data_IF_409878760716
#
_entry.id   IF_409878760716
#
_cell.length_a   1.000
_cell.length_b   1.000
_cell.length_c   1.000
_cell.angle_alpha   90.00
_cell.angle_beta   90.00
_cell.angle_gamma   90.00
#
_symmetry.space_group_name_H-M   'P 1'
#
loop_
_entity.id
_entity.type
_entity.pdbx_description
1 polymer ?
#
# COMPACT_ATOMS: atom_id res chain seq x y z
N UNK A 1 -19.21 13.41 42.74
CA UNK A 1 -20.10 14.24 43.55
C UNK A 1 -20.54 15.34 42.97
N UNK A 2 -20.72 15.71 41.73
CA UNK A 2 -21.05 17.09 41.80
C UNK A 2 -21.99 16.70 40.06
N UNK A 3 -22.83 16.36 40.37
CA UNK A 3 -24.24 16.02 39.48
C UNK A 3 -25.31 16.22 39.93
N UNK A 4 -25.71 17.11 40.88
CA UNK A 4 -26.73 16.90 41.79
C UNK A 4 -27.11 18.23 42.11
N UNK A 5 -26.95 19.55 41.55
CA UNK A 5 -27.04 20.50 41.67
C UNK A 5 -27.79 21.29 40.49
N UNK A 6 -28.41 20.43 40.11
CA UNK A 6 -29.22 20.74 38.74
C UNK A 6 -30.50 21.41 39.46
N UNK A 7 -31.29 22.26 39.40
CA UNK A 7 -32.83 22.67 39.61
C UNK A 7 -32.89 24.04 40.56
N UNK A 8 -32.15 24.89 40.82
CA UNK A 8 -32.70 26.09 41.70
C UNK A 8 -32.53 27.05 41.11
N UNK A 9 -31.42 27.28 39.29
CA UNK A 9 -31.99 28.67 38.91
C UNK A 9 -32.82 28.26 37.69
N UNK A 10 -33.75 27.90 38.01
CA UNK A 10 -34.65 27.80 36.76
C UNK A 10 -35.88 28.93 37.08
N UNK A 11 -36.26 29.79 38.32
CA UNK A 11 -36.86 30.38 37.80
C UNK A 11 -36.69 32.10 38.55
N UNK A 12 -35.42 32.83 37.63
CA UNK A 12 -34.91 34.02 37.59
C UNK A 12 -35.00 34.50 36.08
N UNK A 13 -35.76 34.20 35.32
CA UNK A 13 -35.38 34.90 33.96
C UNK A 13 -36.29 34.73 33.21
N UNK A 14 -37.64 35.32 33.06
CA UNK A 14 -38.93 34.91 32.59
C UNK A 14 -39.70 36.20 33.31
N UNK A 15 -39.21 37.56 32.84
CA UNK A 15 -39.81 39.26 33.24
C UNK A 15 -39.54 40.04 32.36
N UNK A 16 -39.30 39.65 30.90
CA UNK A 16 -38.43 40.97 30.69
C UNK A 16 -39.45 40.29 28.93
N UNK A 17 -40.75 40.48 28.47
CA UNK A 17 -41.11 40.58 27.33
C UNK A 17 -41.91 41.79 27.21
N UNK A 18 -41.84 42.22 26.07
CA UNK A 18 -42.77 43.60 25.71
C UNK A 18 -41.87 45.18 25.75
N UNK A 19 -41.07 45.86 24.79
CA UNK A 19 -41.74 46.63 23.36
C UNK A 19 -40.91 46.59 22.46
N UNK A 20 -42.22 47.01 21.62
CA UNK A 20 -42.34 47.74 20.66
C UNK A 20 -40.91 48.22 19.48
N UNK A 21 -40.77 48.03 18.29
CA UNK A 21 -41.47 48.10 17.03
C UNK A 21 -40.22 48.33 16.05
N UNK A 22 -41.38 47.46 14.57
CA UNK A 22 -40.59 48.61 13.48
C UNK A 22 -40.58 47.75 12.63
N UNK A 23 -41.44 46.63 12.09
CA UNK A 23 -41.76 46.21 10.48
C UNK A 23 -41.45 47.21 9.62
N UNK A 24 -40.06 47.75 8.88
CA UNK A 24 -40.31 48.51 8.03
C UNK A 24 -40.70 47.68 6.61
N UNK A 25 -42.07 48.11 6.59
CA UNK A 25 -42.69 48.23 5.15
C UNK A 25 -42.23 49.44 4.48
N UNK A 26 -41.35 48.86 3.72
CA UNK A 26 -40.94 49.93 2.52
C UNK A 26 -42.52 49.51 1.37
N UNK A 27 -43.18 50.90 0.66
CA UNK A 27 -44.43 50.43 -0.22
C UNK A 27 -43.58 50.22 -1.29
N UNK A 28 -43.95 49.36 -2.36
CA UNK A 28 -43.83 48.99 -3.68
C UNK A 28 -44.19 49.98 -4.62
N UNK A 29 -43.32 50.83 -5.44
CA UNK A 29 -43.68 51.17 -6.55
C UNK A 29 -44.79 51.14 -7.78
N UNK A 30 -45.57 50.54 -7.29
CA UNK A 30 -46.54 50.34 -8.73
C UNK A 30 -47.24 51.49 -9.79
N UNK A 31 -46.43 51.69 -10.53
CA UNK A 31 -46.95 52.46 -11.85
C UNK A 31 -46.10 52.44 -12.53
N UNK A 32 -45.39 51.54 -13.79
CA UNK A 32 -45.67 51.22 -14.93
C UNK A 32 -46.22 51.20 -16.33
N UNK A 33 -46.62 51.71 -17.22
CA UNK A 33 -46.70 51.50 -18.15
C UNK A 33 -46.19 50.04 -19.27
N UNK A 34 -46.63 48.66 -19.03
CA UNK A 34 -46.22 47.41 -19.41
C UNK A 34 -46.92 47.41 -20.41
N UNK A 35 -46.53 47.11 -21.87
CA UNK A 35 -46.70 46.70 -23.16
C UNK A 35 -46.47 44.82 -23.09
N UNK A 36 -47.69 44.26 -23.20
CA UNK A 36 -47.94 43.28 -23.35
C UNK A 36 -46.60 42.11 -24.34
N UNK A 37 -45.66 41.50 -23.87
CA UNK A 37 -44.83 40.47 -24.34
C UNK A 37 -45.29 39.00 -24.10
N UNK A 38 -45.65 38.60 -25.20
CA UNK A 38 -45.89 37.24 -25.39
C UNK A 38 -44.33 36.08 -25.23
N UNK A 39 -44.23 35.24 -24.35
CA UNK A 39 -42.90 34.32 -23.95
C UNK A 39 -43.96 32.95 -24.20
N UNK A 40 -43.36 31.78 -24.76
CA UNK A 40 -43.38 30.91 -25.67
C UNK A 40 -41.98 30.24 -25.75
N UNK A 41 -42.28 28.80 -24.68
CA UNK A 41 -41.61 28.19 -25.46
C UNK A 41 -41.71 27.25 -26.81
N UNK A 42 -40.64 26.85 -27.62
CA UNK A 42 -40.75 26.11 -28.80
C UNK A 42 -40.70 24.45 -28.97
N UNK A 43 -39.96 24.29 -27.39
CA UNK A 43 -40.33 22.77 -27.19
C UNK A 43 -41.82 22.39 -26.08
N UNK A 44 -42.16 21.17 -26.37
CA UNK A 44 -43.80 21.14 -25.94
C UNK A 44 -43.45 20.27 -24.52
N UNK A 45 -42.36 19.71 -24.53
CA UNK A 45 -41.45 18.99 -23.51
C UNK A 45 -40.18 19.30 -23.73
N UNK A 46 -39.58 18.69 -22.75
CA UNK A 46 -38.06 18.46 -22.28
C UNK A 46 -37.57 17.52 -21.81
N UNK A 47 -36.62 16.91 -21.60
CA UNK A 47 -35.74 15.70 -20.08
C UNK A 47 -34.59 17.29 -19.68
N UNK A 48 -34.71 16.43 -17.79
CA UNK A 48 -33.29 17.35 -17.56
C UNK A 48 -32.25 16.84 -18.27
N UNK A 49 -31.39 18.18 -18.18
CA UNK A 49 -29.97 18.16 -19.71
C UNK A 49 -29.87 18.72 -20.76
N UNK A 50 -31.61 18.87 -21.40
CA UNK A 50 -31.78 19.35 -22.72
C UNK A 50 -31.70 21.10 -22.52
N UNK A 51 -31.59 21.79 -24.17
CA UNK A 51 -31.15 22.85 -23.77
C UNK A 51 -32.88 23.25 -24.70
N UNK A 52 -33.38 24.25 -24.28
CA UNK A 52 -34.70 24.66 -24.11
C UNK A 52 -35.25 26.05 -25.13
N UNK A 53 -35.87 26.25 -25.77
CA UNK A 53 -35.40 27.93 -26.44
C UNK A 53 -36.59 28.84 -26.19
N UNK A 54 -36.85 29.61 -25.15
CA UNK A 54 -37.88 30.53 -25.09
C UNK A 54 -37.91 31.76 -25.96
N UNK A 55 -39.03 31.70 -26.86
CA UNK A 55 -39.18 32.69 -28.02
C UNK A 55 -40.28 34.16 -27.36
N UNK A 56 -39.40 35.09 -27.08
CA UNK A 56 -40.16 36.46 -26.91
C UNK A 56 -40.39 36.96 -28.12
N UNK A 57 -41.81 36.99 -28.26
CA UNK A 57 -42.28 37.79 -29.65
C UNK A 57 -43.08 39.17 -29.24
N UNK A 58 -42.31 40.04 -29.54
CA UNK A 58 -42.29 41.67 -29.45
C UNK A 58 -43.50 42.20 -30.99
N UNK A 59 -44.50 42.98 -31.00
CA UNK A 59 -44.92 44.08 -31.47
C UNK A 59 -44.16 45.40 -31.23
N UNK A 60 -43.58 45.10 -32.22
CA UNK A 60 -42.46 46.45 -32.50
C UNK A 60 -43.00 47.50 -33.40
N UNK A 61 -43.43 48.61 -32.79
CA UNK A 61 -43.58 49.83 -33.88
C UNK A 61 -42.93 50.42 -34.26
N UNK A 62 -43.22 50.63 -35.89
CA UNK A 62 -41.54 50.95 -36.74
C UNK A 62 -41.08 51.87 -36.30
N UNK A 63 -39.71 51.53 -36.25
CA UNK A 63 -38.42 51.96 -35.61
C UNK A 63 -37.74 51.48 -34.47
N UNK A 64 -38.10 50.70 -33.98
CA UNK A 64 -37.18 50.09 -32.57
C UNK A 64 -35.88 49.56 -33.19
N UNK A 65 -34.42 49.43 -32.71
CA UNK A 65 -33.29 48.47 -32.82
C UNK A 65 -33.38 48.00 -31.47
N UNK A 66 -33.11 46.64 -31.15
CA UNK A 66 -32.73 46.19 -30.02
C UNK A 66 -31.04 46.48 -29.97
N UNK A 67 -30.96 46.90 -28.35
CA UNK A 67 -29.77 47.08 -28.06
C UNK A 67 -28.63 45.66 -27.77
N UNK A 68 -27.12 45.86 -28.19
CA UNK A 68 -26.41 44.41 -28.27
C UNK A 68 -26.24 43.79 -27.10
N UNK A 69 -27.29 44.55 -25.63
CA UNK A 69 -27.75 43.13 -24.59
C UNK A 69 -28.53 43.89 -23.99
N UNK A 70 -29.62 43.01 -24.18
CA UNK A 70 -30.94 43.23 -23.47
C UNK A 70 -30.84 42.87 -22.07
N UNK A 71 -31.01 43.62 -21.07
CA UNK A 71 -31.29 43.20 -19.75
C UNK A 71 -32.33 42.66 -19.96
N UNK A 72 -32.53 41.22 -19.45
CA UNK A 72 -33.37 40.30 -18.54
C UNK A 72 -33.52 40.48 -17.08
N UNK A 73 -34.81 40.79 -17.31
CA UNK A 73 -34.83 40.64 -15.16
C UNK A 73 -35.77 39.67 -15.37
N UNK A 74 -35.08 38.17 -13.94
CA UNK A 74 -36.28 37.26 -14.01
C UNK A 74 -35.38 35.87 -14.19
N UNK A 75 -34.51 36.11 -15.30
CA UNK A 75 -33.48 34.68 -15.41
C UNK A 75 -32.17 34.69 -14.60
N UNK A 76 -31.84 35.22 -13.45
CA UNK A 76 -30.94 35.19 -12.63
C UNK A 76 -30.52 33.50 -12.00
N UNK A 77 -31.78 33.18 -11.86
CA UNK A 77 -31.57 31.58 -11.27
C UNK A 77 -31.62 30.16 -12.09
N UNK A 78 -31.66 30.93 -13.66
CA UNK A 78 -31.48 30.02 -15.11
C UNK A 78 -30.15 29.77 -15.83
N UNK A 79 -29.45 28.66 -15.94
CA UNK A 79 -28.34 28.65 -16.86
C UNK A 79 -28.72 29.66 -18.16
N UNK A 80 -28.21 30.56 -18.77
CA UNK A 80 -28.61 30.92 -19.79
C UNK A 80 -27.16 30.27 -21.00
N UNK A 81 -28.02 29.61 -22.16
CA UNK A 81 -26.64 29.31 -23.12
C UNK A 81 -26.51 30.32 -24.03
N UNK A 82 -27.18 31.14 -24.35
CA UNK A 82 -27.38 31.87 -25.84
C UNK A 82 -28.63 32.79 -25.74
N UNK A 83 -28.32 34.20 -26.09
CA UNK A 83 -29.69 34.91 -26.42
C UNK A 83 -29.34 35.23 -27.97
N UNK A 84 -29.89 34.84 -28.75
CA UNK A 84 -30.24 35.32 -30.00
C UNK A 84 -31.32 36.12 -30.27
N UNK A 85 -30.88 37.19 -31.22
CA UNK A 85 -32.50 37.95 -31.82
C UNK A 85 -32.65 38.31 -32.93
N UNK A 86 -33.80 38.24 -33.26
CA UNK A 86 -34.68 38.34 -34.82
C UNK A 86 -35.17 39.46 -34.80
N UNK A 87 -35.43 40.34 -36.28
CA UNK A 87 -35.90 41.86 -36.08
C UNK A 87 -37.16 41.48 -35.24
N UNK A 88 -38.11 40.80 -35.08
CA UNK A 88 -39.70 40.74 -34.05
C UNK A 88 -39.19 39.75 -33.53
N UNK A 89 -38.01 38.85 -32.72
CA UNK A 89 -38.29 37.92 -31.79
C UNK A 89 -37.33 37.97 -30.98
N UNK A 90 -37.03 37.58 -29.39
CA UNK A 90 -35.77 37.58 -28.90
C UNK A 90 -35.69 35.73 -28.54
N UNK A 91 -35.18 35.45 -28.83
CA UNK A 91 -34.70 33.67 -28.50
C UNK A 91 -33.66 33.55 -27.50
N UNK A 92 -33.90 32.50 -26.14
CA UNK A 92 -33.18 32.72 -25.26
C UNK A 92 -32.92 31.51 -24.67
N UNK A 93 -32.24 30.41 -25.11
CA UNK A 93 -31.66 29.17 -25.12
C UNK A 93 -31.41 29.07 -23.65
N UNK A 94 -31.91 27.90 -22.72
CA UNK A 94 -32.02 27.53 -21.35
C UNK A 94 -31.40 26.38 -20.99
N UNK A 95 -30.84 25.82 -20.13
CA UNK A 95 -30.60 24.66 -19.87
C UNK A 95 -31.51 24.08 -18.78
N UNK A 96 -32.15 23.18 -19.06
CA UNK A 96 -32.82 22.27 -17.71
C UNK A 96 -31.85 21.70 -16.93
N UNK A 97 -31.98 22.38 -15.87
CA UNK A 97 -30.85 21.25 -14.60
C UNK A 97 -31.78 20.67 -13.70
N UNK A 98 -32.67 21.00 -13.73
CA UNK A 98 -34.01 20.69 -12.66
C UNK A 98 -34.99 19.59 -13.26
N UNK A 99 -35.18 18.59 -12.45
CA UNK A 99 -36.15 17.09 -12.54
C UNK A 99 -37.31 17.89 -12.24
N UNK A 100 -37.84 18.88 -11.88
CA UNK A 100 -39.03 19.17 -11.16
C UNK A 100 -39.94 20.06 -11.74
N UNK A 101 -40.76 21.06 -11.80
CA UNK A 101 -41.52 22.18 -12.67
C UNK A 101 -40.17 23.27 -13.24
N UNK A 102 -40.49 23.02 -14.42
CA UNK A 102 -39.48 24.26 -15.30
C UNK A 102 -40.18 25.69 -15.33
N UNK A 103 -40.44 26.34 -14.18
CA UNK A 103 -41.23 28.14 -13.98
C UNK A 103 -40.31 29.53 -14.37
N UNK A 104 -40.81 29.53 -15.50
CA UNK A 104 -40.27 30.50 -15.68
C UNK A 104 -40.49 31.71 -15.61
N UNK A 105 -40.62 32.93 -14.74
CA UNK A 105 -41.18 33.78 -13.69
C UNK A 105 -41.27 34.68 -14.74
N UNK A 106 -42.47 35.59 -14.91
CA UNK A 106 -42.65 36.55 -15.45
C UNK A 106 -41.34 37.41 -15.91
N UNK A 107 -41.27 38.02 -17.07
CA UNK A 107 -40.15 38.49 -17.49
C UNK A 107 -40.16 40.32 -18.18
N UNK A 108 -39.24 40.68 -17.24
CA UNK A 108 -39.00 42.51 -17.70
C UNK A 108 -38.45 42.69 -18.58
N UNK A 109 -38.51 43.60 -19.83
CA UNK A 109 -37.63 43.67 -21.03
C UNK A 109 -37.77 45.46 -20.89
N UNK A 110 -36.58 46.40 -20.51
CA UNK A 110 -36.52 47.69 -20.78
C UNK A 110 -35.90 47.83 -22.48
N UNK A 111 -37.06 48.46 -22.94
CA UNK A 111 -36.30 48.94 -24.56
C UNK A 111 -36.16 50.48 -24.43
N UNK A 112 -35.52 50.87 -24.91
CA UNK A 112 -34.93 52.66 -24.67
C UNK A 112 -35.35 53.07 -26.46
N UNK A 113 -35.73 53.74 -26.81
CA UNK A 113 -36.20 54.32 -28.09
C UNK A 113 -35.01 55.40 -28.64
N UNK A 114 -34.56 55.78 -29.97
CA UNK A 114 -33.75 56.38 -30.06
C UNK A 114 -33.88 58.32 -30.01
N UNK A 115 -35.19 58.45 -29.02
CA UNK A 115 -35.21 59.33 -28.82
C UNK A 115 -35.20 60.06 -27.46
N UNK A 116 -35.01 58.62 -26.37
CA UNK A 116 -34.90 58.87 -25.12
C UNK A 116 -36.06 58.43 -24.34
N UNK A 117 -37.20 57.80 -25.10
CA UNK A 117 -38.13 57.30 -24.08
C UNK A 117 -37.88 55.75 -24.09
N UNK A 118 -38.15 55.49 -22.56
CA UNK A 118 -38.12 54.32 -21.96
C UNK A 118 -39.49 53.36 -21.71
N UNK A 119 -39.33 52.26 -22.40
CA UNK A 119 -40.54 51.18 -22.42
C UNK A 119 -40.32 50.15 -21.86
N UNK A 120 -41.39 49.62 -20.57
CA UNK A 120 -40.92 48.53 -20.44
C UNK A 120 -42.34 47.22 -20.63
N UNK A 121 -41.39 46.26 -21.37
CA UNK A 121 -42.43 45.02 -21.39
C UNK A 121 -42.44 43.88 -20.92
N UNK A 122 -43.36 43.19 -20.59
CA UNK A 122 -43.81 42.31 -19.36
C UNK A 122 -44.40 40.85 -19.81
N UNK A 123 -43.73 39.95 -20.18
CA UNK A 123 -44.47 38.64 -20.27
C UNK A 123 -44.97 38.02 -18.86
N UNK A 124 -46.14 37.22 -19.53
CA UNK A 124 -46.59 36.32 -18.81
C UNK A 124 -45.60 35.03 -18.09
N UNK A 125 -45.94 34.27 -16.89
CA UNK A 125 -45.36 33.17 -16.89
C UNK A 125 -45.45 32.09 -17.72
N UNK A 126 -44.33 31.39 -18.00
CA UNK A 126 -44.29 30.38 -18.81
C UNK A 126 -43.94 28.84 -17.74
N UNK A 127 -44.34 28.07 -17.79
CA UNK A 127 -44.25 26.74 -17.82
C UNK A 127 -44.13 25.45 -18.85
N UNK A 128 -42.70 25.14 -18.84
CA UNK A 128 -42.94 23.79 -19.40
C UNK A 128 -42.65 22.81 -19.09
N UNK A 129 -43.46 21.72 -19.25
CA UNK A 129 -43.32 19.90 -18.73
C UNK A 129 -42.27 19.32 -18.79
N UNK A 130 -41.88 18.74 -18.09
CA UNK A 130 -40.40 18.14 -17.99
C UNK A 130 -40.97 16.36 -18.64
N UNK A 131 -40.73 15.83 -19.37
CA UNK A 131 -40.73 14.30 -19.77
C UNK A 131 -39.53 13.47 -19.04
N UNK A 132 -40.26 12.90 -17.66
CA UNK A 132 -39.22 12.55 -17.10
C UNK A 132 -38.89 10.77 -17.35
N UNK A 133 -37.86 10.28 -17.90
CA UNK A 133 -37.56 8.95 -18.02
C UNK A 133 -38.25 7.33 -16.81
N UNK A 134 -38.80 8.24 -16.25
CA UNK A 134 -38.62 7.27 -14.88
C UNK A 134 -40.14 7.27 -14.91
N UNK A 135 -40.86 6.13 -14.87
CA UNK A 135 -42.20 5.76 -15.00
C UNK A 135 -42.31 5.68 -13.25
N UNK A 136 -43.06 6.42 -12.73
CA UNK A 136 -43.40 6.20 -11.62
C UNK A 136 -44.07 5.28 -11.01
N UNK A 137 -45.11 4.48 -12.43
CA UNK A 137 -45.87 3.22 -12.11
C UNK A 137 -44.85 2.33 -11.74
N UNK A 138 -44.39 1.96 -10.55
CA UNK A 138 -45.14 0.18 -9.91
C UNK A 138 -43.60 -0.26 -10.77
N UNK A 139 -42.35 -0.25 -10.48
CA UNK A 139 -41.27 -0.65 -10.63
C UNK A 139 -41.01 -0.88 -9.13
N UNK A 140 -41.24 -2.41 -8.82
CA UNK A 140 -40.84 -3.11 -7.67
C UNK A 140 -39.65 -2.81 -7.30
N UNK A 141 -39.29 -2.00 -6.68
CA UNK A 141 -37.78 -1.56 -6.87
C UNK A 141 -37.28 -1.99 -5.33
N UNK A 142 -36.59 -3.26 -5.34
CA UNK A 142 -36.07 -3.77 -4.08
C UNK A 142 -35.20 -2.88 -3.94
N UNK A 143 -35.00 -1.87 -3.19
CA UNK A 143 -34.49 -0.68 -2.52
C UNK A 143 -34.10 -1.20 -1.13
N UNK A 144 -32.87 -2.42 -1.47
CA UNK A 144 -31.89 -2.65 -0.37
C UNK A 144 -31.78 -1.92 1.11
N UNK A 145 -31.89 -2.02 2.03
CA UNK A 145 -31.82 -0.97 3.32
C UNK A 145 -30.25 -1.09 3.08
N UNK A 146 -29.80 0.51 3.82
CA UNK A 146 -28.40 0.57 3.86
C UNK A 146 -27.90 -0.41 5.17
N UNK A 147 -27.11 -1.35 4.63
CA UNK A 147 -26.76 -2.31 5.69
C UNK A 147 -26.24 -1.43 6.33
N UNK A 148 -26.68 -1.23 8.12
CA UNK A 148 -25.74 -0.73 9.16
C UNK A 148 -24.20 -1.37 9.42
N UNK A 149 -23.61 -0.56 10.01
CA UNK A 149 -22.27 -0.17 10.32
C UNK A 149 -21.67 -1.41 11.76
N UNK A 150 -21.84 -2.32 11.64
CA UNK A 150 -21.61 -3.41 12.82
C UNK A 150 -20.10 -2.89 13.47
N UNK A 151 -20.98 -2.29 14.73
CA UNK A 151 -19.60 -1.60 15.87
C UNK A 151 -19.23 -3.14 16.58
N UNK A 152 -17.90 -3.78 16.26
CA UNK A 152 -17.33 -4.27 16.90
C UNK A 152 -16.80 -4.23 18.09
N UNK A 153 -17.96 -4.73 19.32
CA UNK A 153 -17.48 -4.82 20.59
C UNK A 153 -16.08 -4.91 21.01
N UNK A 154 -16.30 -3.93 22.01
CA UNK A 154 -14.42 -4.34 22.35
C UNK A 154 -13.88 -5.20 23.11
N UNK A 155 -14.85 -6.10 23.93
CA UNK A 155 -14.66 -7.16 24.15
C UNK A 155 -14.37 -8.90 23.26
N UNK A 156 -14.73 -8.28 21.67
CA UNK A 156 -14.50 -9.65 20.62
C UNK A 156 -13.14 -8.88 20.27
N UNK A 157 -12.78 -7.52 19.71
CA UNK A 157 -11.61 -7.39 19.76
C UNK A 157 -10.55 -7.74 20.72
N UNK A 158 -10.70 -7.64 21.89
CA UNK A 158 -9.73 -8.63 22.70
C UNK A 158 -9.52 -9.64 22.45
N UNK A 159 -10.60 -10.59 22.56
CA UNK A 159 -10.76 -11.64 21.81
C UNK A 159 -9.80 -12.38 20.87
N UNK A 160 -10.49 -11.63 20.05
CA UNK A 160 -9.62 -11.87 18.47
C UNK A 160 -7.66 -11.75 18.73
N UNK A 161 -7.43 -10.45 19.62
CA UNK A 161 -6.04 -10.37 19.98
C UNK A 161 -5.51 -11.26 20.94
N UNK A 162 -6.67 -11.83 21.55
CA UNK A 162 -5.74 -13.11 22.21
C UNK A 162 -5.51 -14.05 21.61
N UNK A 163 -6.15 -14.56 20.43
CA UNK A 163 -6.18 -15.70 20.05
C UNK A 163 -5.50 -15.64 18.63
N UNK A 164 -4.69 -14.49 18.37
CA UNK A 164 -3.90 -14.15 17.34
C UNK A 164 -2.61 -14.31 18.44
N UNK A 165 -2.68 -14.27 19.26
CA UNK A 165 -1.20 -13.93 20.20
C UNK A 165 -1.12 -15.73 20.78
N UNK A 166 -2.20 -15.93 20.81
CA UNK A 166 -1.84 -17.70 20.67
C UNK A 166 -1.77 -18.52 20.15
N UNK A 167 -2.03 -18.20 18.75
CA UNK A 167 -1.51 -18.66 17.42
C UNK A 167 -0.38 -18.83 17.29
N UNK A 168 0.54 -17.42 17.71
CA UNK A 168 1.77 -16.84 17.12
C UNK A 168 2.63 -17.76 18.23
N UNK A 169 2.24 -17.77 19.52
CA UNK A 169 3.46 -18.19 20.18
C UNK A 169 3.07 -19.72 20.11
N UNK A 170 2.30 -20.52 19.82
CA UNK A 170 1.98 -21.98 18.95
C UNK A 170 3.06 -22.31 18.19
N UNK A 171 3.23 -21.13 17.48
CA UNK A 171 4.24 -21.36 15.74
C UNK A 171 5.27 -20.87 16.01
N UNK A 172 5.65 -20.29 17.14
CA UNK A 172 6.71 -19.86 17.78
C UNK A 172 7.37 -21.22 18.42
N UNK A 173 6.58 -21.66 19.69
CA UNK A 173 7.07 -23.01 20.05
C UNK A 173 7.54 -24.20 18.99
N UNK A 174 6.59 -24.22 18.08
CA UNK A 174 6.51 -25.58 17.06
C UNK A 174 7.82 -25.09 16.30
N UNK A 175 8.26 -23.46 15.91
CA UNK A 175 9.62 -23.58 15.14
C UNK A 175 10.99 -23.56 16.28
N UNK A 176 10.73 -23.56 17.47
CA UNK A 176 11.96 -23.35 18.26
C UNK A 176 11.73 -25.02 18.31
N UNK A 177 10.70 -26.00 18.50
CA UNK A 177 10.74 -27.46 18.80
C UNK A 177 11.46 -27.92 17.43
N UNK A 178 11.14 -27.57 15.85
CA UNK A 178 12.11 -28.08 15.18
C UNK A 178 13.38 -27.58 14.33
N UNK A 179 13.45 -26.74 15.03
CA UNK A 179 15.11 -26.39 15.08
C UNK A 179 15.52 -26.80 16.31
N UNK A 180 15.01 -27.43 17.46
CA UNK A 180 15.58 -28.04 18.18
C UNK A 180 16.32 -29.66 17.54
N UNK A 181 15.15 -30.02 17.23
CA UNK A 181 14.97 -31.34 16.95
C UNK A 181 16.11 -31.71 15.59
N UNK A 182 15.84 -30.33 14.28
CA UNK A 182 17.11 -30.49 13.72
C UNK A 182 18.46 -30.78 13.93
N UNK A 183 18.90 -29.08 15.05
CA UNK A 183 20.24 -29.42 15.92
C UNK A 183 20.24 -31.25 16.36
N UNK A 184 19.55 -31.44 17.16
CA UNK A 184 19.80 -32.91 17.17
C UNK A 184 20.53 -33.92 16.14
N UNK A 185 19.13 -33.69 14.89
CA UNK A 185 19.65 -34.81 14.03
C UNK A 185 20.59 -34.57 13.41
N UNK A 186 21.42 -32.77 13.35
CA UNK A 186 22.41 -32.76 12.47
C UNK A 186 23.86 -33.48 13.49
N UNK A 187 23.83 -33.69 14.69
CA UNK A 187 24.47 -33.52 15.58
C UNK A 187 24.79 -35.66 15.68
N UNK A 188 23.16 -36.09 15.61
CA UNK A 188 23.07 -37.54 15.26
C UNK A 188 23.86 -38.30 14.08
N UNK A 189 23.72 -37.24 12.92
CA UNK A 189 24.19 -37.60 11.63
C UNK A 189 25.69 -37.19 11.66
N UNK A 190 26.56 -36.27 12.43
CA UNK A 190 27.71 -36.44 12.52
C UNK A 190 28.36 -37.35 13.37
N UNK A 191 27.83 -38.03 13.88
CA UNK A 191 27.97 -38.84 14.91
C UNK A 191 27.80 -40.02 14.36
N UNK A 192 27.00 -40.00 13.15
CA UNK A 192 27.30 -42.01 12.84
C UNK A 192 28.34 -42.11 11.21
N UNK A 193 28.81 -40.66 10.96
CA UNK A 193 29.74 -41.26 10.20
C UNK A 193 31.70 -40.69 11.08
N UNK A 194 32.62 -41.75 10.63
CA UNK A 194 33.44 -41.61 11.25
C UNK A 194 33.98 -40.54 10.39
N UNK A 195 34.94 -39.57 11.97
CA UNK A 195 35.67 -38.26 11.32
C UNK A 195 36.82 -38.31 9.66
N UNK A 196 37.59 -39.87 10.04
CA UNK A 196 38.38 -40.19 9.15
C UNK A 196 37.56 -40.16 7.80
N UNK A 197 35.88 -41.04 7.68
CA UNK A 197 35.61 -40.86 6.59
C UNK A 197 35.12 -40.05 5.94
N UNK A 198 34.45 -38.65 6.67
CA UNK A 198 34.43 -37.17 6.87
C UNK A 198 35.46 -36.70 6.21
N UNK A 199 36.57 -36.48 6.23
CA UNK A 199 38.10 -36.06 5.87
C UNK A 199 38.48 -36.99 4.61
N UNK A 200 38.35 -38.12 4.53
CA UNK A 200 38.46 -38.57 3.34
C UNK A 200 37.42 -38.08 2.05
N UNK A 201 36.06 -37.70 2.52
CA UNK A 201 35.06 -37.18 1.47
C UNK A 201 35.38 -35.91 1.08
N UNK A 202 36.03 -35.38 1.98
CA UNK A 202 36.00 -34.02 1.66
C UNK A 202 37.70 -33.48 0.82
N UNK A 203 39.20 -34.50 1.11
CA UNK A 203 40.15 -34.56 0.12
C UNK A 203 40.00 -35.36 -1.13
N UNK A 204 38.81 -36.00 -1.57
CA UNK A 204 38.17 -36.84 -2.17
C UNK A 204 38.03 -35.98 -3.56
N UNK A 205 36.62 -35.26 -2.82
CA UNK A 205 36.07 -33.78 -3.39
C UNK A 205 36.92 -32.70 -4.16
N UNK A 206 37.94 -32.32 -3.02
CA UNK A 206 38.81 -31.43 -3.27
C UNK A 206 40.20 -31.86 -4.33
N UNK A 207 40.37 -32.88 -4.61
CA UNK A 207 40.89 -34.05 -5.33
C UNK A 207 40.52 -33.92 -7.08
N UNK A 208 38.96 -34.33 -6.76
CA UNK A 208 38.74 -33.97 -8.06
C UNK A 208 38.38 -32.60 -8.73
N UNK A 209 38.07 -32.08 -8.11
CA UNK A 209 37.94 -30.45 -7.97
C UNK A 209 38.98 -29.95 -8.38
N UNK A 210 39.62 -30.76 -8.56
CA UNK A 210 41.62 -30.13 -8.55
C UNK A 210 41.77 -29.02 -10.10
N UNK A 211 41.23 -29.64 -11.07
CA UNK A 211 41.06 -28.71 -12.52
C UNK A 211 40.63 -27.36 -12.45
N UNK A 212 39.29 -27.21 -10.95
CA UNK A 212 38.56 -25.58 -10.95
C UNK A 212 39.97 -24.48 -10.31
N UNK A 213 40.29 -25.36 -9.97
CA UNK A 213 41.60 -24.23 -8.98
C UNK A 213 42.69 -23.82 -9.67
N UNK A 214 42.68 -24.10 -10.71
CA UNK A 214 43.99 -23.83 -12.12
C UNK A 214 44.21 -22.18 -11.91
N UNK A 215 43.05 -21.38 -12.01
CA UNK A 215 43.81 -20.50 -11.46
C UNK A 215 43.12 -19.63 -10.30
N UNK A 216 42.40 -20.57 -9.08
CA UNK A 216 42.82 -20.35 -8.13
C UNK A 216 43.26 -21.22 -6.70
N UNK A 217 44.66 -21.28 -7.03
CA UNK A 217 45.30 -21.81 -6.05
C UNK A 217 45.14 -21.34 -4.77
N UNK A 218 44.60 -20.25 -4.26
CA UNK A 218 44.51 -19.71 -3.01
C UNK A 218 43.31 -20.47 -2.17
N UNK A 219 41.95 -20.76 -2.80
CA UNK A 219 40.56 -21.37 -2.81
C UNK A 219 41.13 -23.30 -2.02
N UNK A 220 41.90 -23.66 -3.23
CA UNK A 220 42.47 -25.26 -2.73
C UNK A 220 42.81 -25.27 -1.55
N UNK A 221 44.08 -24.58 -1.00
CA UNK A 221 45.05 -24.25 0.39
C UNK A 221 43.79 -23.84 1.10
N UNK A 222 42.84 -22.69 1.34
CA UNK A 222 41.53 -22.46 2.51
C UNK A 222 40.91 -24.02 2.29
N UNK A 223 40.61 -24.54 1.51
CA UNK A 223 40.03 -25.70 1.59
C UNK A 223 40.68 -27.01 2.86
N UNK A 224 41.52 -27.13 1.92
CA UNK A 224 42.96 -28.46 2.28
C UNK A 224 42.73 -28.55 4.04
N UNK A 225 43.74 -26.60 4.22
CA UNK A 225 43.54 -26.31 6.00
C UNK A 225 41.85 -26.65 6.63
N UNK A 226 40.76 -26.25 5.88
CA UNK A 226 39.92 -26.37 6.74
C UNK A 226 39.16 -27.68 7.03
N UNK A 227 39.64 -28.84 5.84
CA UNK A 227 39.36 -29.99 6.03
C UNK A 227 40.11 -30.78 6.95
N UNK A 228 41.76 -30.19 7.01
CA UNK A 228 42.70 -30.67 8.35
C UNK A 228 42.17 -30.12 9.50
N UNK A 229 41.99 -28.76 9.68
CA UNK A 229 41.38 -28.34 10.85
C UNK A 229 40.20 -29.00 11.64
N UNK A 230 39.42 -29.22 10.40
CA UNK A 230 38.05 -30.13 11.35
C UNK A 230 38.30 -31.54 11.26
N UNK A 231 38.91 -32.26 10.59
CA UNK A 231 39.71 -33.62 11.18
C UNK A 231 40.41 -33.26 12.35
N UNK A 232 41.38 -32.26 12.90
CA UNK A 232 42.22 -32.92 13.51
C UNK A 232 41.08 -32.45 14.98
N UNK A 233 40.68 -31.12 14.55
CA UNK A 233 39.65 -31.03 15.85
C UNK A 233 38.83 -32.33 16.53
N UNK A 234 37.95 -32.82 15.37
CA UNK A 234 37.24 -34.17 15.96
C UNK A 234 38.11 -35.25 16.78
N UNK A 235 39.66 -35.81 16.26
CA UNK A 235 40.05 -36.46 17.01
C UNK A 235 41.29 -35.81 18.73
N UNK A 236 41.42 -34.38 17.90
CA UNK A 236 42.29 -34.07 19.70
C UNK A 236 41.26 -33.54 20.79
N UNK A 237 39.73 -33.58 20.14
CA UNK A 237 39.02 -33.10 21.06
C UNK A 237 38.98 -31.75 21.63
N UNK A 238 39.68 -30.40 20.90
CA UNK A 238 39.15 -29.65 21.31
C UNK A 238 39.18 -28.08 19.46
N UNK A 239 38.42 -27.26 19.90
CA UNK A 239 37.94 -26.62 19.04
C UNK A 239 38.81 -26.02 17.84
N UNK A 240 39.62 -26.80 16.97
CA UNK A 240 41.23 -26.81 15.99
C UNK A 240 40.37 -25.49 14.94
N UNK A 241 38.69 -25.73 14.20
CA UNK A 241 38.45 -25.07 13.78
C UNK A 241 38.30 -23.31 14.05
N UNK A 242 38.24 -22.65 14.84
CA UNK A 242 38.80 -21.58 15.94
C UNK A 242 39.99 -20.73 16.13
N UNK A 243 40.67 -21.84 16.01
CA UNK A 243 42.00 -21.42 16.41
C UNK A 243 43.35 -20.60 15.09
N UNK A 244 43.95 -20.43 15.32
CA UNK A 244 44.99 -19.77 14.26
C UNK A 244 46.26 -20.93 14.35
N UNK A 245 46.84 -20.84 13.68
CA UNK A 245 47.98 -21.87 13.35
C UNK A 245 48.59 -21.78 14.21
N UNK A 246 48.79 -20.76 14.91
CA UNK A 246 49.84 -20.57 15.97
C UNK A 246 49.47 -21.19 17.34
N UNK A 247 48.04 -20.97 17.67
CA UNK A 247 47.21 -21.53 18.61
C UNK A 247 47.07 -22.92 18.33
N UNK A 248 47.43 -23.15 17.46
CA UNK A 248 47.29 -25.03 17.33
C UNK A 248 48.95 -25.50 17.61
N UNK A 249 49.87 -24.72 17.03
CA UNK A 249 51.14 -25.05 17.21
C UNK A 249 51.51 -25.17 18.93
N UNK A 250 50.75 -24.34 19.55
CA UNK A 250 51.01 -24.51 21.05
C UNK A 250 50.18 -25.93 21.86
N UNK A 251 49.58 -25.81 21.24
CA UNK A 251 48.61 -27.30 21.81
C UNK A 251 49.03 -28.89 22.04
N UNK A 252 49.28 -28.73 20.34
CA UNK A 252 49.79 -30.23 19.74
C UNK A 252 51.30 -30.62 20.30
N UNK A 253 51.14 -31.58 20.44
CA UNK A 253 52.18 -32.43 21.23
C UNK A 253 52.98 -33.72 20.29
N UNK A 254 51.89 -34.39 19.53
CA UNK A 254 52.96 -35.07 18.57
C UNK A 254 53.30 -34.93 17.46
N UNK A 255 54.21 -35.95 17.05
CA UNK A 255 54.79 -35.56 15.92
C UNK A 255 54.65 -35.78 14.85
N UNK A 256 53.16 -36.19 14.55
CA UNK A 256 52.53 -35.81 13.00
C UNK A 256 51.73 -34.81 13.31
N UNK A 257 50.93 -34.34 13.88
CA UNK A 257 50.29 -32.90 14.18
C UNK A 257 51.22 -31.86 14.16
N UNK A 258 52.30 -31.90 15.02
CA UNK A 258 53.42 -30.96 14.42
C UNK A 258 54.15 -30.98 12.86
N UNK A 259 54.09 -31.78 12.27
CA UNK A 259 53.77 -31.94 10.92
C UNK A 259 53.11 -31.18 10.03
N UNK A 260 51.88 -31.59 10.19
CA UNK A 260 50.55 -30.63 10.08
C UNK A 260 50.80 -29.19 10.04
N UNK A 261 50.85 -29.14 11.25
CA UNK A 261 50.67 -27.49 11.68
C UNK A 261 52.52 -26.60 10.81
N UNK A 262 53.24 -27.85 10.06
CA UNK A 262 54.26 -26.80 9.48
C UNK A 262 53.47 -26.81 8.21
N UNK A 263 53.02 -27.71 7.45
CA UNK A 263 51.74 -27.96 6.52
C UNK A 263 51.16 -26.47 6.57
N UNK A 264 50.38 -26.54 7.49
CA UNK A 264 49.66 -25.26 7.50
C UNK A 264 50.12 -23.86 7.72
N UNK A 265 51.20 -23.77 8.05
CA UNK A 265 52.34 -22.31 8.01
C UNK A 265 52.71 -22.41 6.41
N UNK A 266 52.95 -23.49 5.84
CA UNK A 266 53.37 -23.40 4.29
C UNK A 266 51.89 -23.09 3.95
N UNK A 267 50.85 -23.45 4.03
CA UNK A 267 49.37 -22.94 2.89
C UNK A 267 49.18 -21.42 3.73
N UNK A 268 49.46 -21.16 4.73
CA UNK A 268 48.94 -18.99 4.99
C UNK A 268 50.24 -18.60 4.52
N UNK A 269 51.33 -18.85 4.20
CA UNK A 269 51.90 -18.26 2.90
C UNK A 269 51.69 -18.15 1.67
N UNK A 270 50.78 -19.22 1.18
CA UNK A 270 50.12 -19.18 0.31
C UNK A 270 49.19 -18.44 -0.14
N UNK A 271 48.17 -18.57 1.24
CA UNK A 271 46.72 -18.29 1.10
C UNK A 271 46.81 -16.12 1.31
N UNK A 272 48.25 -15.62 1.84
CA UNK A 272 48.17 -14.37 2.23
C UNK A 272 49.26 -14.27 1.49
N UNK A 273 50.32 -14.68 1.11
CA UNK A 273 51.31 -14.45 0.25
C UNK A 273 51.55 -14.45 -1.32
N UNK A 274 51.94 -14.29 -2.29
CA UNK A 274 52.16 -14.49 -3.56
C UNK A 274 53.38 -15.30 -3.67
N UNK A 275 53.03 -16.14 -2.90
CA UNK A 275 53.51 -17.35 -3.17
C UNK A 275 52.78 -18.44 -4.05
N UNK A 276 53.55 -19.26 -5.38
CA UNK A 276 52.79 -19.87 -5.86
C UNK A 276 53.27 -21.46 -5.96
N UNK A 277 53.03 -22.23 -5.04
CA UNK A 277 53.14 -23.86 -5.75
C UNK A 277 53.54 -24.40 -6.76
N UNK A 278 54.17 -25.42 -7.47
CA UNK A 278 53.88 -26.12 -8.26
C UNK A 278 52.61 -27.30 -8.13
N UNK A 279 52.15 -28.04 -9.47
CA UNK A 279 51.51 -28.68 -9.22
C UNK A 279 51.83 -29.94 -8.62
N UNK A 280 52.97 -30.58 -8.79
CA UNK A 280 53.90 -31.51 -7.79
C UNK A 280 54.00 -31.09 -6.27
N UNK A 281 54.09 -29.74 -5.64
CA UNK A 281 54.16 -29.84 -3.95
C UNK A 281 52.22 -29.58 -4.23
N UNK A 282 51.55 -29.32 -4.50
CA UNK A 282 50.38 -29.65 -4.48
C UNK A 282 49.57 -30.89 -3.97
N UNK A 283 50.22 -31.57 -5.43
CA UNK A 283 49.67 -33.32 -4.78
C UNK A 283 50.64 -33.94 -3.91
N UNK A 284 51.72 -33.20 -3.36
CA UNK A 284 52.19 -33.67 -2.17
C UNK A 284 51.84 -33.09 -0.91
N UNK A 285 51.72 -32.08 -0.74
CA UNK A 285 50.51 -31.46 0.65
C UNK A 285 49.24 -32.35 0.61
N UNK A 286 48.74 -32.51 -0.33
CA UNK A 286 47.32 -33.36 -0.61
C UNK A 286 47.48 -34.58 0.14
N UNK A 287 48.60 -35.63 -0.48
CA UNK A 287 48.79 -36.72 -0.36
C UNK A 287 49.47 -36.77 1.48
N UNK A 288 50.28 -36.03 1.32
CA UNK A 288 50.73 -35.93 3.18
C UNK A 288 49.35 -35.74 4.18
N UNK A 289 49.01 -34.93 4.10
CA UNK A 289 47.44 -34.69 4.60
C UNK A 289 46.64 -36.37 4.28
N UNK A 290 46.39 -36.43 3.25
CA UNK A 290 45.59 -37.97 3.00
C UNK A 290 46.46 -39.13 4.13
N UNK A 291 48.04 -38.85 4.02
CA UNK A 291 49.01 -40.01 4.72
C UNK A 291 48.34 -39.72 6.55
N UNK A 292 48.51 -38.44 6.60
CA UNK A 292 47.98 -38.07 8.03
C UNK A 292 46.91 -38.91 8.46
N UNK A 293 45.44 -38.27 7.36
CA UNK A 293 44.48 -39.09 8.41
C UNK A 293 44.23 -40.10 8.17
N UNK A 294 45.02 -41.22 7.21
CA UNK A 294 44.76 -42.36 7.27
C UNK A 294 45.50 -43.17 8.56
N UNK A 295 47.08 -42.20 8.90
CA UNK A 295 47.77 -43.43 10.04
C UNK A 295 47.02 -42.78 10.94
N UNK A 296 46.65 -41.71 11.16
CA UNK A 296 46.10 -41.68 12.59
C UNK A 296 44.62 -42.37 12.80
N UNK A 297 43.92 -43.05 11.89
CA UNK A 297 43.11 -43.27 11.98
C UNK A 297 43.22 -44.75 12.33
N UNK A 298 44.00 -45.40 11.78
CA UNK A 298 44.56 -46.63 11.90
C UNK A 298 45.31 -47.41 13.28
N UNK A 299 45.99 -46.19 13.75
CA UNK A 299 45.93 -45.63 15.03
C UNK A 299 45.44 -45.88 16.31
N UNK A 300 44.20 -45.22 16.59
CA UNK A 300 43.08 -44.84 16.97
C UNK A 300 42.30 -46.09 16.71
N UNK A 301 42.03 -46.82 15.83
CA UNK A 301 41.67 -47.69 15.53
C UNK A 301 42.00 -49.64 15.98
N UNK A 302 43.37 -49.31 16.03
CA UNK A 302 44.03 -50.36 16.97
C UNK A 302 43.98 -50.28 18.59
N UNK A 303 44.38 -48.73 19.00
CA UNK A 303 44.10 -48.69 20.35
C UNK A 303 42.36 -49.30 20.84
N UNK A 304 41.18 -48.82 19.88
CA UNK A 304 40.01 -49.01 20.74
C UNK A 304 39.97 -51.19 20.66
N UNK A 305 40.61 -51.29 19.30
CA UNK A 305 40.83 -53.01 19.56
C UNK A 305 41.70 -53.44 20.74
N UNK A 306 42.61 -53.09 21.19
CA UNK A 306 43.58 -53.46 22.46
C UNK A 306 42.71 -53.77 23.37
N UNK A 307 42.04 -52.36 24.15
CA UNK A 307 41.31 -52.22 25.62
C UNK A 307 40.27 -53.25 24.99
N UNK A 308 39.70 -53.88 24.58
CA UNK A 308 38.71 -55.05 24.27
C UNK A 308 39.24 -56.53 25.00
N UNK A 309 40.42 -57.08 24.41
CA UNK A 309 41.22 -57.89 24.92
C UNK A 309 41.66 -58.18 26.55
N UNK A 310 41.56 -56.99 27.18
CA UNK A 310 42.05 -57.10 28.67
C UNK A 310 41.15 -57.25 30.00
N UNK A 311 39.86 -57.29 29.58
CA UNK A 311 39.03 -57.88 30.54
C UNK A 311 37.97 -59.05 30.43
N UNK A 312 38.72 -60.16 29.96
CA UNK A 312 38.13 -61.34 30.07
C UNK A 312 39.60 -62.28 31.09
#
# INVERSE_FOLDING_TARGET
MKQLALHLILILGICMGNALAQTDTQPEPDTADYHPMIAQFEEETAVPGDIVTLKLAFQLPKGMTFPEKIPIEGLKDFHVMGIDTDDANILIKLLVDTIDTFDVPSLKVMLTHANGTKMTFKSDPVLLTLDLPFDETEQDLDVKDIKDIFRINAAIKYLILLIILILLLLIAMGIWFYMKKRKQKLMEQAYQKPPEEIAFDGLRDLNRDAHLFRDNIKAFYFRLTQILKEYMGQIRQFPIAELTTEEIASKVKENLDIEMVRLMRKADTIKFADFHPTTAEREDHWKTVWSYVKTTADERNQENTGTTNNDV
#
